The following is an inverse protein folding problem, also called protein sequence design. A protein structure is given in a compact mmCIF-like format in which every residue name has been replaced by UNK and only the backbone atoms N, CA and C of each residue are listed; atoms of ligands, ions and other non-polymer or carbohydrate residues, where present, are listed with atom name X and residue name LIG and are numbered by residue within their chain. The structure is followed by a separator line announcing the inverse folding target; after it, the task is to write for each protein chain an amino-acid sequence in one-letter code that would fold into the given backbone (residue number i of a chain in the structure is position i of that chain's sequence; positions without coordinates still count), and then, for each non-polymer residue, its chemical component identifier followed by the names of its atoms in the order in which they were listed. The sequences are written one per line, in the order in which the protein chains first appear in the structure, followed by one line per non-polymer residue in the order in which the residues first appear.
data_IF_284090802579
#
_entry.id   IF_284090802579
#
_cell.length_a   1.000
_cell.length_b   1.000
_cell.length_c   1.000
_cell.angle_alpha   90.00
_cell.angle_beta   90.00
_cell.angle_gamma   90.00
#
_symmetry.space_group_name_H-M   'P 1'
#
loop_
_entity.id
_entity.type
_entity.pdbx_description
1 polymer ?
#
# COMPACT_ATOMS: atom_id res chain seq x y z
N UNK A 1 8.66 20.68 29.86
CA UNK A 1 9.57 20.51 29.27
C UNK A 1 9.14 20.10 27.79
N UNK A 2 9.96 20.70 26.91
CA UNK A 2 10.00 21.07 25.35
C UNK A 2 9.60 19.92 25.00
N UNK A 3 9.75 19.63 23.59
CA UNK A 3 9.83 18.35 22.71
C UNK A 3 11.27 18.33 22.44
N UNK A 4 12.22 19.36 22.75
CA UNK A 4 13.68 19.03 22.43
C UNK A 4 14.28 18.95 24.05
N UNK A 5 14.29 19.28 24.68
CA UNK A 5 14.55 19.12 25.85
C UNK A 5 14.24 17.83 26.17
N UNK A 6 13.10 17.41 25.92
CA UNK A 6 12.47 15.75 25.80
C UNK A 6 13.01 14.72 25.61
N UNK A 7 13.73 15.01 24.17
CA UNK A 7 14.46 14.27 23.11
C UNK A 7 15.61 14.38 24.16
N UNK A 8 16.37 15.23 24.41
CA UNK A 8 17.92 15.38 25.38
C UNK A 8 17.38 14.63 26.29
N UNK A 9 16.63 14.33 27.33
CA UNK A 9 17.25 13.69 28.57
C UNK A 9 16.19 12.39 28.38
N UNK A 10 15.66 11.85 26.95
CA UNK A 10 15.41 10.44 26.42
C UNK A 10 16.75 10.20 25.92
N UNK A 11 17.52 10.87 25.25
CA UNK A 11 18.41 10.10 24.91
C UNK A 11 19.70 9.74 26.12
N UNK A 12 19.75 10.84 26.85
CA UNK A 12 20.62 10.58 28.19
C UNK A 12 20.17 9.60 29.07
N UNK A 13 19.09 9.30 28.88
CA UNK A 13 17.92 8.22 30.08
C UNK A 13 18.49 6.44 28.96
N UNK A 14 18.58 6.98 27.50
CA UNK A 14 19.12 5.17 26.92
C UNK A 14 20.68 5.44 27.01
N UNK A 15 21.41 6.14 27.09
CA UNK A 15 22.97 5.89 27.33
C UNK A 15 23.21 5.35 28.44
N UNK A 16 22.17 5.58 29.85
CA UNK A 16 22.58 4.87 30.95
C UNK A 16 21.71 3.48 31.31
N UNK A 17 21.21 3.05 30.04
CA UNK A 17 20.79 1.92 29.90
C UNK A 17 21.80 1.10 29.23
N UNK A 18 22.09 -0.60 30.03
CA UNK A 18 22.65 -1.33 29.29
C UNK A 18 22.45 -1.47 27.47
N UNK A 19 23.56 -1.60 26.76
CA UNK A 19 22.98 -1.43 25.51
C UNK A 19 22.40 -3.23 25.11
N UNK A 20 22.52 -3.92 25.73
CA UNK A 20 21.85 -5.02 25.54
C UNK A 20 20.42 -5.31 25.83
N UNK A 21 19.86 -4.17 26.63
CA UNK A 21 18.59 -3.88 27.35
C UNK A 21 17.93 -2.72 26.48
N UNK A 22 18.78 -2.32 26.09
CA UNK A 22 17.96 -0.49 25.70
C UNK A 22 16.75 -1.10 24.30
N UNK A 23 16.90 -2.81 23.61
CA UNK A 23 15.83 -3.00 22.94
C UNK A 23 14.59 -3.03 23.77
N UNK A 24 14.56 -3.57 24.70
CA UNK A 24 13.71 -4.36 26.01
C UNK A 24 13.14 -2.88 26.69
N UNK A 25 14.06 -2.13 27.25
CA UNK A 25 13.17 -0.88 27.72
C UNK A 25 12.50 -0.24 26.60
N UNK A 26 13.39 0.19 24.79
CA UNK A 26 11.78 0.61 23.85
C UNK A 26 11.14 0.39 23.71
N UNK A 27 11.01 -0.73 23.58
CA UNK A 27 9.66 -2.26 23.34
C UNK A 27 8.65 -1.93 24.70
N UNK A 28 9.07 -1.71 26.19
CA UNK A 28 8.38 -1.45 26.63
C UNK A 28 7.78 0.17 26.64
N UNK A 29 8.02 1.16 26.23
CA UNK A 29 8.07 2.57 26.03
C UNK A 29 6.74 2.36 24.78
N UNK A 30 7.08 1.80 24.43
CA UNK A 30 6.16 1.60 23.16
C UNK A 30 5.04 0.99 23.52
N UNK A 31 5.01 -0.32 23.80
CA UNK A 31 3.94 -0.87 24.43
C UNK A 31 3.20 -0.04 25.49
N UNK A 32 3.72 0.71 26.12
CA UNK A 32 3.21 1.41 27.30
C UNK A 32 2.62 2.49 27.31
N UNK A 33 3.32 3.47 25.94
CA UNK A 33 3.02 5.07 25.83
C UNK A 33 2.40 4.95 24.27
N UNK A 34 3.04 4.38 23.41
CA UNK A 34 2.49 4.84 21.94
C UNK A 34 1.32 3.67 21.91
N UNK A 35 1.71 2.53 21.99
CA UNK A 35 0.21 1.88 21.82
C UNK A 35 -1.38 2.12 22.79
N UNK A 36 -0.65 2.99 23.54
CA UNK A 36 -1.66 3.41 24.54
C UNK A 36 -2.03 5.27 24.09
N UNK A 37 -1.66 5.79 23.36
CA UNK A 37 -1.86 7.16 23.37
C UNK A 37 -0.84 8.00 22.15
N UNK A 38 -0.71 6.90 21.03
CA UNK A 38 0.13 7.38 19.52
C UNK A 38 -0.83 8.47 19.20
N UNK A 39 -0.04 9.60 19.22
CA UNK A 39 0.16 11.37 18.39
C UNK A 39 -0.90 11.23 17.48
N UNK A 40 -1.38 10.55 16.45
CA UNK A 40 -2.51 10.34 15.35
C UNK A 40 -4.17 10.25 14.89
N UNK A 41 -4.43 9.83 16.35
CA UNK A 41 -5.60 9.15 16.37
C UNK A 41 -5.27 7.99 17.65
N UNK A 42 -6.33 6.90 18.19
CA UNK A 42 -5.65 5.84 19.02
C UNK A 42 -5.49 4.98 17.37
N UNK A 43 -4.87 3.73 17.81
CA UNK A 43 -4.99 2.65 15.86
C UNK A 43 -6.21 2.40 16.08
N UNK A 44 -7.07 1.92 17.35
CA UNK A 44 -8.62 1.58 16.62
C UNK A 44 -9.50 2.58 15.99
N UNK A 45 -8.57 4.13 16.46
CA UNK A 45 -9.43 4.83 15.58
C UNK A 45 -9.31 5.06 14.27
N UNK A 46 -7.85 5.04 14.07
CA UNK A 46 -7.04 4.60 12.20
C UNK A 46 -7.76 3.60 11.64
N UNK A 47 -8.00 2.44 12.72
CA UNK A 47 -9.10 1.32 11.97
C UNK A 47 -10.28 1.78 11.55
N UNK A 48 -11.12 2.31 12.31
CA UNK A 48 -12.11 2.43 12.65
C UNK A 48 -12.51 3.28 11.32
N UNK A 49 -11.78 4.78 11.06
CA UNK A 49 -11.86 5.42 9.94
C UNK A 49 -11.56 4.66 8.43
N UNK A 50 -10.44 3.90 8.52
CA UNK A 50 -10.54 2.51 7.70
C UNK A 50 -11.68 2.39 7.23
N UNK A 51 -12.32 1.82 8.02
CA UNK A 51 -13.34 0.63 7.65
C UNK A 51 -14.66 1.47 7.38
N UNK A 52 -15.07 3.36 7.76
CA UNK A 52 -15.56 3.71 7.30
C UNK A 52 -15.51 4.06 6.18
N UNK A 53 -14.41 4.26 5.75
CA UNK A 53 -14.00 5.24 3.75
C UNK A 53 -14.38 3.89 3.50
N UNK A 54 -14.20 2.60 3.30
CA UNK A 54 -14.11 0.99 2.52
C UNK A 54 -15.90 1.19 2.39
N UNK A 55 -16.57 1.35 3.91
CA UNK A 55 -18.16 1.62 3.94
C UNK A 55 -18.80 2.49 3.01
N UNK A 56 -18.55 3.62 2.68
CA UNK A 56 -18.56 4.99 2.25
C UNK A 56 -18.45 4.89 0.83
N UNK A 57 -17.27 4.14 0.13
CA UNK A 57 -17.09 3.83 -1.30
C UNK A 57 -17.43 2.84 -1.68
N UNK A 58 -18.27 1.32 -0.88
CA UNK A 58 -18.62 -0.15 -1.82
C UNK A 58 -19.71 0.63 -2.22
N UNK A 59 -20.66 1.74 -2.29
CA UNK A 59 -22.07 1.55 -3.08
C UNK A 59 -21.95 2.96 -4.11
N UNK A 60 -20.54 3.39 -4.17
CA UNK A 60 -19.84 4.05 -5.34
C UNK A 60 -19.66 3.06 -6.48
N UNK A 61 -18.51 2.16 -5.70
CA UNK A 61 -17.32 1.51 -6.93
C UNK A 61 -18.53 0.31 -7.43
N UNK A 62 -18.68 -0.46 -8.70
CA UNK A 62 -18.81 -1.53 -8.89
C UNK A 62 -18.83 -2.50 -8.03
N UNK A 63 -20.00 -3.60 -7.97
CA UNK A 63 -19.18 -4.73 -7.38
C UNK A 63 -17.99 -5.70 -8.06
N UNK A 64 -17.98 -5.73 -8.72
CA UNK A 64 -16.89 -6.39 -9.14
C UNK A 64 -15.35 -5.60 -9.36
N UNK A 65 -15.31 -4.53 -8.31
CA UNK A 65 -14.10 -3.35 -8.44
C UNK A 65 -13.83 -2.77 -9.12
N UNK A 66 -14.19 -2.57 -10.64
CA UNK A 66 -13.46 -2.27 -11.98
C UNK A 66 -14.48 -1.58 -12.21
N UNK A 67 -14.21 -0.31 -12.47
CA UNK A 67 -14.81 0.97 -13.22
C UNK A 67 -14.77 0.96 -14.78
N UNK A 68 -15.94 1.04 -15.49
CA UNK A 68 -15.98 0.79 -17.12
C UNK A 68 -14.88 1.72 -17.53
N UNK A 69 -14.40 2.75 -16.91
CA UNK A 69 -13.38 3.46 -17.80
C UNK A 69 -11.94 2.79 -17.46
N UNK A 70 -11.63 2.02 -16.75
CA UNK A 70 -10.66 1.52 -16.24
C UNK A 70 -9.84 0.53 -17.44
N UNK A 71 -8.95 1.13 -18.18
CA UNK A 71 -8.25 -0.19 -18.77
C UNK A 71 -7.36 -1.21 -18.15
N UNK A 72 -8.02 -2.20 -17.53
CA UNK A 72 -7.11 -3.13 -17.40
C UNK A 72 -6.80 -4.59 -18.39
N UNK A 73 -5.52 -4.72 -18.44
CA UNK A 73 -4.97 -5.49 -19.70
C UNK A 73 -4.15 -6.64 -18.89
N UNK A 74 -4.92 -7.81 -18.80
CA UNK A 74 -4.10 -9.18 -18.66
C UNK A 74 -2.98 -9.28 -18.65
N UNK A 75 -2.35 -9.51 -18.02
CA UNK A 75 -0.99 -10.16 -18.08
C UNK A 75 -0.47 -11.62 -18.77
N UNK A 76 0.55 -11.22 -19.96
CA UNK A 76 0.74 -12.53 -20.71
C UNK A 76 1.81 -13.52 -20.04
N UNK A 77 2.49 -12.57 -19.25
CA UNK A 77 4.24 -13.48 -18.63
C UNK A 77 3.64 -13.16 -17.41
N UNK A 78 4.53 -14.18 -16.36
CA UNK A 78 4.60 -13.71 -14.63
C UNK A 78 3.57 -14.88 -13.79
N UNK A 79 3.52 -14.33 -13.11
CA UNK A 79 2.73 -15.26 -12.10
C UNK A 79 1.09 -14.81 -12.93
N UNK A 80 0.76 -13.70 -13.27
CA UNK A 80 -0.86 -13.63 -13.95
C UNK A 80 -1.22 -13.43 -14.62
N UNK A 81 -0.07 -14.77 -15.70
CA UNK A 81 -0.29 -15.09 -16.93
C UNK A 81 -1.68 -16.07 -17.47
N UNK A 82 -2.21 -16.44 -16.33
CA UNK A 82 -3.24 -17.94 -16.56
C UNK A 82 -4.66 -16.93 -16.04
N UNK A 83 -4.33 -15.55 -15.58
CA UNK A 83 -5.73 -15.23 -15.32
C UNK A 83 -6.47 -15.40 -16.67
N UNK A 84 -7.91 -16.45 -16.68
CA UNK A 84 -9.25 -16.39 -17.37
C UNK A 84 -10.25 -15.04 -17.05
N UNK A 85 -10.81 -14.34 -18.03
CA UNK A 85 -12.09 -13.57 -18.07
C UNK A 85 -13.56 -14.62 -17.16
N UNK A 86 -13.17 -15.59 -17.84
CA UNK A 86 -14.17 -16.60 -17.56
C UNK A 86 -14.32 -17.45 -15.73
N UNK A 87 -13.04 -17.50 -15.49
CA UNK A 87 -12.37 -18.04 -14.39
C UNK A 87 -12.12 -16.83 -13.13
N UNK A 88 -12.07 -16.07 -13.76
CA UNK A 88 -11.37 -14.91 -12.51
C UNK A 88 -12.32 -13.84 -12.02
N UNK A 89 -12.31 -13.83 -11.19
CA UNK A 89 -13.43 -12.93 -10.09
C UNK A 89 -12.21 -11.85 -9.41
N UNK A 90 -12.73 -10.13 -10.03
CA UNK A 90 -12.49 -8.97 -9.31
C UNK A 90 -13.07 -8.84 -8.49
N UNK A 91 -12.68 -8.77 -7.23
CA UNK A 91 -12.73 -8.15 -5.26
C UNK A 91 -12.03 -7.54 -5.25
N UNK A 92 -12.17 -6.16 -4.42
CA UNK A 92 -11.50 -5.06 -4.02
C UNK A 92 -10.62 -5.22 -2.37
N UNK A 93 -10.05 -5.40 -2.43
CA UNK A 93 -8.89 -6.25 -1.12
C UNK A 93 -9.94 -4.55 0.21
N UNK A 94 -9.59 -3.80 -0.01
CA UNK A 94 -10.08 -2.44 0.72
C UNK A 94 -11.41 -2.31 0.91
N UNK A 95 -11.89 -2.39 -0.31
CA UNK A 95 -13.84 -2.69 0.16
C UNK A 95 -14.28 -3.97 0.61
N UNK A 96 -13.54 -5.06 0.36
CA UNK A 96 -13.75 -6.33 1.10
C UNK A 96 -12.56 -6.68 1.92
N UNK A 97 -13.10 -7.03 2.80
CA UNK A 97 -12.09 -8.18 3.96
C UNK A 97 -12.29 -9.44 3.54
N UNK A 98 -12.19 -9.92 4.36
CA UNK A 98 -12.06 -11.23 4.17
C UNK A 98 -13.14 -12.08 4.64
N UNK A 99 -13.58 -11.17 6.17
CA UNK A 99 -14.96 -11.60 6.43
C UNK A 99 -16.49 -10.93 5.76
N UNK A 100 -15.97 -9.61 4.98
CA UNK A 100 -17.07 -9.27 3.75
C UNK A 100 -17.01 -10.29 2.76
N UNK A 101 -16.27 -11.26 2.35
CA UNK A 101 -16.21 -11.43 1.46
C UNK A 101 -16.76 -13.46 2.03
N UNK A 102 -16.58 -13.50 2.65
CA UNK A 102 -17.31 -15.25 4.10
C UNK A 102 -18.75 -14.28 3.71
N UNK A 103 -18.80 -13.42 4.02
CA UNK A 103 -20.68 -13.00 3.96
C UNK A 103 -21.33 -13.17 2.38
N UNK A 104 -20.72 -12.48 1.91
CA UNK A 104 -20.59 -12.40 0.06
C UNK A 104 -21.00 -14.11 -0.12
N UNK A 105 -20.26 -14.84 -0.13
CA UNK A 105 -20.25 -16.55 -0.55
C UNK A 105 -21.45 -16.83 0.36
N UNK A 106 -22.17 -16.90 1.42
CA UNK A 106 -22.96 -17.06 2.21
C UNK A 106 -24.38 -16.83 1.67
N UNK A 107 -24.96 -15.23 1.55
CA UNK A 107 -25.44 -14.97 0.52
C UNK A 107 -25.85 -15.68 -0.28
N UNK A 108 -24.79 -16.35 -1.10
CA UNK A 108 -25.27 -16.38 -2.61
C UNK A 108 -24.65 -15.60 -3.83
N UNK A 109 -24.45 -14.44 -3.12
CA UNK A 109 -24.06 -13.43 -4.13
C UNK A 109 -22.42 -13.63 -4.53
N UNK A 110 -21.75 -13.93 -4.24
CA UNK A 110 -20.35 -14.58 -4.70
C UNK A 110 -20.19 -16.21 -4.22
N UNK A 111 -19.18 -16.67 -5.69
CA UNK A 111 -19.03 -18.19 -5.45
C UNK A 111 -17.43 -18.34 -5.29
N UNK A 112 -17.00 -18.86 -4.64
CA UNK A 112 -15.76 -19.58 -4.19
C UNK A 112 -15.23 -20.03 -5.57
N UNK A 113 -16.15 -20.99 -6.34
CA UNK A 113 -15.53 -22.66 -7.56
C UNK A 113 -16.59 -22.26 -8.60
N UNK A 114 -16.31 -22.39 -9.76
CA UNK A 114 -16.63 -22.75 -11.24
C UNK A 114 -16.78 -24.36 -11.25
N UNK A 115 -17.73 -24.69 -11.80
CA UNK A 115 -17.95 -25.88 -12.21
C UNK A 115 -17.66 -26.31 -13.65
N UNK A 116 -16.49 -27.40 -13.86
CA UNK A 116 -15.33 -27.47 -15.41
C UNK A 116 -16.74 -28.21 -16.05
N UNK A 117 -18.20 -28.76 -15.67
CA UNK A 117 -18.83 -28.86 -16.82
C UNK A 117 -20.21 -28.33 -16.30
N UNK A 118 -20.93 -27.60 -16.41
CA UNK A 118 -22.22 -26.58 -15.86
C UNK A 118 -22.91 -27.82 -15.46
N UNK A 119 -23.41 -27.78 -13.78
CA UNK A 119 -24.55 -28.68 -13.37
C UNK A 119 -23.65 -29.86 -12.55
N UNK A 120 -22.58 -30.35 -13.31
CA UNK A 120 -21.02 -31.35 -12.70
C UNK A 120 -21.26 -30.67 -11.11
N UNK A 121 -20.82 -31.89 -10.03
CA UNK A 121 -20.42 -31.46 -8.90
C UNK A 121 -18.76 -31.01 -8.99
N UNK A 122 -18.26 -31.27 -10.40
CA UNK A 122 -16.85 -31.53 -10.28
C UNK A 122 -16.48 -30.00 -10.78
N UNK A 123 -16.28 -29.26 -9.97
CA UNK A 123 -15.64 -27.62 -9.50
C UNK A 123 -13.60 -27.86 -9.27
N UNK A 124 -13.86 -26.58 -9.54
CA UNK A 124 -12.56 -25.38 -9.49
C UNK A 124 -12.42 -24.63 -8.73
N UNK A 125 -11.59 -24.26 -8.00
CA UNK A 125 -11.71 -22.85 -7.40
C UNK A 125 -11.45 -21.30 -8.35
N UNK A 126 -11.82 -20.73 -8.33
CA UNK A 126 -12.14 -18.97 -8.87
C UNK A 126 -11.03 -18.56 -8.62
N UNK A 127 -10.53 -18.10 -9.33
CA UNK A 127 -9.36 -16.68 -8.89
C UNK A 127 -9.73 -15.52 -8.83
N UNK A 128 -9.22 -15.24 -7.39
CA UNK A 128 -9.67 -13.58 -7.04
C UNK A 128 -8.51 -13.01 -7.24
N UNK A 129 -8.97 -12.11 -7.84
CA UNK A 129 -7.47 -10.35 -8.17
C UNK A 129 -8.04 -9.32 -7.29
N UNK A 130 -7.47 -8.83 -6.35
CA UNK A 130 -7.72 -7.37 -6.34
C UNK A 130 -6.63 -6.60 -7.16
N UNK A 131 -6.74 -5.32 -7.26
CA UNK A 131 -6.20 -4.64 -7.70
C UNK A 131 -5.44 -2.95 -6.93
N UNK A 132 -6.43 -3.60 -5.78
CA UNK A 132 -5.89 -2.33 -4.76
C UNK A 132 -5.73 -3.17 -3.72
N UNK A 133 -4.44 -2.23 -2.94
CA UNK A 133 -4.28 -3.01 -1.27
C UNK A 133 -4.91 -3.14 -0.26
N UNK A 134 -5.17 -3.94 0.57
CA UNK A 134 -5.74 -4.01 1.81
C UNK A 134 -5.69 -3.28 2.50
N UNK A 135 -6.83 -2.91 3.38
CA UNK A 135 -6.74 -1.86 4.50
C UNK A 135 -5.68 -3.21 5.61
N UNK A 136 -5.18 -3.68 5.89
CA UNK A 136 -4.24 -4.57 6.90
C UNK A 136 -2.74 -4.29 5.91
N UNK A 137 -2.75 -4.20 4.31
CA UNK A 137 -1.33 -4.12 4.12
C UNK A 137 -1.02 -2.35 4.21
N UNK A 138 -2.12 -1.83 4.17
CA UNK A 138 -1.68 -0.44 4.03
C UNK A 138 -1.40 0.37 5.23
N UNK A 139 -2.23 -0.47 6.36
CA UNK A 139 -1.84 -0.04 7.91
C UNK A 139 -0.09 -0.63 8.40
N UNK A 140 0.27 -1.61 7.66
CA UNK A 140 1.20 -2.26 7.87
C UNK A 140 2.68 -1.84 7.42
N UNK A 141 2.35 -0.98 6.00
CA UNK A 141 3.30 -0.11 5.77
C UNK A 141 3.10 0.66 6.40
N UNK A 142 2.45 1.61 6.94
CA UNK A 142 2.44 3.36 7.32
C UNK A 142 3.51 2.92 8.63
N UNK A 143 3.16 1.65 9.42
CA UNK A 143 3.17 1.44 10.84
C UNK A 143 4.73 0.96 10.82
N UNK A 144 5.29 -0.36 10.14
CA UNK A 144 6.03 -0.84 10.28
C UNK A 144 7.37 -0.66 9.07
N UNK A 145 6.97 -0.44 7.88
CA UNK A 145 8.06 -0.65 7.13
C UNK A 145 8.14 1.07 6.50
N UNK A 146 7.77 2.00 6.93
CA UNK A 146 8.38 3.37 6.97
C UNK A 146 8.76 4.10 8.23
N UNK A 147 9.90 4.73 7.74
CA UNK A 147 10.01 5.63 8.97
C UNK A 147 9.01 6.69 9.60
N UNK A 148 8.93 7.06 10.97
CA UNK A 148 8.32 8.40 11.19
C UNK A 148 8.09 9.35 10.09
N UNK A 149 6.89 9.60 9.73
CA UNK A 149 7.03 10.91 8.49
C UNK A 149 6.51 12.18 9.22
N UNK A 150 6.94 12.72 9.91
CA UNK A 150 7.12 13.91 10.54
C UNK A 150 7.48 14.98 9.78
N UNK A 151 6.49 15.90 9.17
CA UNK A 151 7.41 16.54 7.78
C UNK A 151 8.13 16.25 7.12
N UNK A 152 7.44 15.25 6.38
CA UNK A 152 7.99 14.07 5.44
C UNK A 152 6.49 13.81 4.49
N UNK A 153 7.19 13.99 3.46
CA UNK A 153 6.13 13.63 1.81
C UNK A 153 5.87 12.31 1.55
N UNK A 154 4.71 12.01 0.92
CA UNK A 154 4.26 10.58 0.82
C UNK A 154 4.14 10.41 -0.68
N UNK A 155 4.04 10.14 -1.61
CA UNK A 155 3.93 9.99 -2.95
C UNK A 155 3.51 8.34 -3.20
N UNK A 156 2.18 8.22 -3.56
CA UNK A 156 1.65 7.20 -4.16
C UNK A 156 1.14 6.78 -5.56
N UNK A 157 2.01 6.39 -6.48
CA UNK A 157 1.93 6.35 -7.67
C UNK A 157 0.37 5.19 -8.10
N UNK A 158 -0.37 5.31 -9.27
CA UNK A 158 -1.08 4.96 -9.43
C UNK A 158 -2.22 4.76 -8.19
N UNK A 159 -2.92 5.51 -7.51
CA UNK A 159 -3.18 5.41 -6.44
C UNK A 159 -4.93 4.86 -6.25
N UNK A 160 -5.49 4.69 -7.62
CA UNK A 160 -6.74 3.51 -7.24
C UNK A 160 -7.79 4.26 -6.64
N UNK A 161 -8.36 3.51 -5.71
CA UNK A 161 -9.53 3.97 -5.01
C UNK A 161 -8.98 4.94 -3.39
N UNK A 162 -7.58 5.03 -3.38
CA UNK A 162 -6.92 6.18 -2.53
C UNK A 162 -6.59 5.08 -1.39
N UNK A 163 -6.19 4.02 -1.51
CA UNK A 163 -6.53 3.27 0.35
C UNK A 163 -4.69 3.89 0.74
N UNK A 164 -4.01 3.97 0.19
CA UNK A 164 -2.32 4.09 0.59
C UNK A 164 -2.48 5.90 1.19
N UNK A 165 -3.30 6.82 0.17
CA UNK A 165 -3.63 7.87 0.33
C UNK A 165 -4.39 8.09 2.15
N UNK A 166 -5.28 7.00 2.18
CA UNK A 166 -6.12 7.28 3.76
C UNK A 166 -5.22 6.49 4.30
N UNK A 167 -4.60 5.43 4.55
CA UNK A 167 -4.19 5.00 5.33
C UNK A 167 -2.73 6.25 5.96
N UNK A 168 -1.99 6.80 4.89
CA UNK A 168 -1.25 7.75 5.40
C UNK A 168 -1.52 8.92 6.58
N UNK A 169 -3.09 9.01 6.22
CA UNK A 169 -3.65 10.09 6.95
C UNK A 169 -3.96 9.54 8.13
N UNK A 170 -4.48 8.08 8.29
CA UNK A 170 -4.74 7.79 9.61
C UNK A 170 -3.78 7.49 10.40
N UNK A 171 -2.43 6.99 9.96
CA UNK A 171 -1.76 6.28 10.62
C UNK A 171 -0.26 7.05 11.09
N UNK A 172 -0.31 7.91 10.26
CA UNK A 172 0.52 9.00 10.47
C UNK A 172 0.75 10.46 10.13
N UNK A 173 1.56 11.47 10.57
CA UNK A 173 1.83 12.99 10.52
C UNK A 173 2.39 12.92 9.40
N UNK A 174 2.17 12.41 8.26
CA UNK A 174 3.04 12.45 6.52
C UNK A 174 1.93 14.10 6.45
N UNK A 175 2.62 14.60 5.61
CA UNK A 175 2.39 16.12 5.00
C UNK A 175 3.75 16.68 3.55
N UNK A 176 3.05 16.72 2.78
CA UNK A 176 2.32 16.55 1.99
C UNK A 176 1.76 14.91 1.84
N UNK A 177 0.97 14.36 1.38
CA UNK A 177 0.06 13.05 0.86
C UNK A 177 0.10 13.17 -0.23
N UNK A 178 0.24 12.54 -1.09
CA UNK A 178 -0.02 12.98 -2.50
C UNK A 178 -0.19 11.33 -3.22
N UNK A 179 -1.39 11.75 -4.18
CA UNK A 179 -1.67 10.12 -4.68
C UNK A 179 -1.48 10.78 -6.18
N UNK A 180 -1.23 10.06 -6.99
CA UNK A 180 -1.14 10.50 -8.74
C UNK A 180 -2.08 9.16 -9.12
N UNK A 181 -2.96 9.23 -10.04
CA UNK A 181 -3.44 8.22 -10.73
C UNK A 181 -4.20 9.22 -12.03
N UNK A 182 -3.82 7.98 -12.93
CA UNK A 182 -4.31 8.62 -14.62
C UNK A 182 -6.12 8.59 -15.39
N UNK A 183 -6.69 7.64 -14.36
CA UNK A 183 -7.82 7.53 -14.52
C UNK A 183 -9.38 8.96 -13.74
N UNK A 184 -9.51 9.46 -14.53
CA UNK A 184 -10.36 10.68 -13.74
C UNK A 184 -11.21 10.26 -12.76
N UNK A 185 -11.98 9.38 -13.55
CA UNK A 185 -13.26 8.85 -12.41
C UNK A 185 -12.72 8.67 -10.81
N UNK A 186 -11.52 7.04 -11.31
CA UNK A 186 -10.63 6.74 -10.04
C UNK A 186 -10.64 7.95 -9.11
N UNK A 187 -10.23 9.17 -9.49
CA UNK A 187 -9.18 10.16 -8.91
C UNK A 187 -10.13 11.50 -8.45
N UNK A 188 -11.74 11.38 -9.08
CA UNK A 188 -13.19 11.83 -9.13
C UNK A 188 -13.81 11.38 -7.33
N UNK A 189 -13.38 9.65 -7.36
CA UNK A 189 -14.16 8.50 -6.27
C UNK A 189 -13.06 9.52 -4.83
N UNK A 190 -11.43 9.02 -5.49
CA UNK A 190 -10.75 9.84 -4.30
C UNK A 190 -11.23 11.11 -3.47
N UNK A 191 -11.12 11.55 -4.18
CA UNK A 191 -11.73 13.14 -4.11
C UNK A 191 -13.24 13.69 -3.11
N UNK A 192 -13.79 12.77 -3.57
CA UNK A 192 -15.00 12.53 -3.24
C UNK A 192 -14.74 12.10 -1.22
N UNK A 193 -14.14 11.30 -1.13
CA UNK A 193 -13.61 10.26 -0.14
C UNK A 193 -13.38 11.41 1.18
N UNK A 194 -12.26 11.97 -0.06
CA UNK A 194 -11.25 13.15 1.15
C UNK A 194 -11.97 14.11 1.75
N UNK A 195 -12.68 14.64 0.75
CA UNK A 195 -13.92 15.87 1.11
C UNK A 195 -14.64 15.07 2.08
N UNK A 196 -15.06 14.32 2.54
CA UNK A 196 -16.55 13.06 2.88
C UNK A 196 -15.34 13.46 4.41
N UNK A 197 -14.34 12.58 4.77
CA UNK A 197 -13.58 12.56 5.59
C UNK A 197 -12.85 13.75 6.50
N UNK A 198 -12.98 14.96 5.40
CA UNK A 198 -12.36 15.66 6.06
C UNK A 198 -10.40 15.66 6.33
N UNK A 199 -10.17 15.10 5.06
CA UNK A 199 -8.44 15.06 5.13
C UNK A 199 -7.84 16.04 3.48
N UNK A 200 -8.57 16.67 3.26
CA UNK A 200 -8.16 17.79 2.27
C UNK A 200 -7.06 18.38 3.29
N UNK A 201 -6.25 18.81 4.35
CA UNK A 201 -5.66 18.85 4.87
C UNK A 201 -4.18 18.92 4.83
N UNK A 202 -3.70 17.37 4.18
CA UNK A 202 -2.64 16.65 3.90
C UNK A 202 -2.35 16.08 2.69
N UNK A 203 -4.16 16.00 2.24
CA UNK A 203 -3.79 14.61 1.15
C UNK A 203 -4.60 15.78 -0.19
N UNK A 204 -3.66 15.54 -1.39
CA UNK A 204 -3.81 15.78 -2.95
C UNK A 204 -3.73 14.68 -3.78
N UNK A 205 -4.70 14.89 -4.42
CA UNK A 205 -4.92 13.85 -5.65
C UNK A 205 -4.59 14.23 -7.01
N UNK A 206 -4.04 13.88 -7.65
CA UNK A 206 -3.29 14.21 -8.84
C UNK A 206 -3.81 13.55 -10.19
N UNK A 207 -4.46 13.96 -10.91
CA UNK A 207 -5.17 13.35 -12.25
C UNK A 207 -3.83 13.38 -13.40
N UNK A 208 -2.87 12.30 -13.33
CA UNK A 208 -2.15 12.93 -14.04
C UNK A 208 -1.35 11.06 -14.55
N UNK A 209 0.14 11.27 -15.68
CA UNK A 209 0.67 10.84 -15.69
C UNK A 209 1.94 10.59 -14.66
N UNK A 210 2.40 9.98 -14.21
CA UNK A 210 3.77 10.30 -13.02
C UNK A 210 4.91 10.27 -14.04
N UNK A 211 5.07 9.82 -15.43
CA UNK A 211 5.97 10.73 -16.43
C UNK A 211 6.03 12.10 -16.62
N UNK A 212 4.68 12.53 -16.22
CA UNK A 212 4.91 14.45 -16.41
C UNK A 212 5.10 14.95 -15.03
N UNK A 213 5.20 14.52 -13.90
CA UNK A 213 5.51 14.53 -12.67
C UNK A 213 7.07 14.89 -12.03
N UNK A 214 8.19 15.10 -12.75
CA UNK A 214 9.36 14.57 -12.17
C UNK A 214 9.67 15.26 -10.60
N UNK A 215 9.11 16.62 -10.84
CA UNK A 215 9.13 17.36 -9.72
C UNK A 215 8.99 16.91 -8.32
N UNK A 216 7.44 16.35 -8.37
CA UNK A 216 6.82 15.70 -7.29
C UNK A 216 7.67 14.26 -6.60
N UNK A 217 8.06 13.20 -7.69
CA UNK A 217 8.91 12.20 -7.45
C UNK A 217 10.17 12.54 -7.00
N UNK A 218 10.52 13.78 -7.21
CA UNK A 218 11.93 13.84 -6.50
C UNK A 218 12.09 14.12 -5.73
N UNK A 219 10.89 14.82 -5.29
CA UNK A 219 11.13 15.90 -3.80
C UNK A 219 10.26 14.85 -2.84
N UNK A 220 9.80 13.63 -3.14
CA UNK A 220 8.96 13.07 -2.41
C UNK A 220 9.96 12.22 -1.17
N UNK A 221 9.76 12.09 -0.14
CA UNK A 221 10.39 11.14 1.02
C UNK A 221 10.01 9.45 1.10
N UNK A 222 8.76 9.44 1.14
CA UNK A 222 8.57 8.35 0.71
C UNK A 222 7.63 8.11 -0.65
N UNK A 223 8.30 6.68 -1.60
CA UNK A 223 7.11 6.65 -2.58
C UNK A 223 6.97 5.19 -2.76
N UNK A 224 5.36 4.80 -2.94
CA UNK A 224 4.55 3.68 -2.92
C UNK A 224 4.33 3.35 -4.23
N UNK A 225 4.77 2.04 -4.28
CA UNK A 225 4.23 1.24 -5.97
C UNK A 225 3.67 -0.24 -5.48
N UNK A 226 2.49 0.35 -5.61
CA UNK A 226 1.76 -1.32 -5.30
C UNK A 226 0.61 -1.80 -6.39
N UNK A 227 1.14 -2.33 -7.43
CA UNK A 227 0.74 -3.29 -8.23
C UNK A 227 0.65 -2.34 -9.47
N UNK A 228 1.57 -1.47 -9.67
CA UNK A 228 0.96 -0.08 -10.68
C UNK A 228 0.81 -0.66 -11.95
N UNK A 229 1.76 -1.09 -12.33
CA UNK A 229 2.11 -1.44 -13.95
C UNK A 229 1.46 -2.63 -14.52
N UNK A 230 1.84 -4.20 -13.77
CA UNK A 230 1.19 -5.11 -14.99
C UNK A 230 0.19 -5.28 -15.15
N UNK A 231 -0.97 -4.73 -15.35
CA UNK A 231 -2.24 -4.91 -15.50
C UNK A 231 -2.52 -3.72 -15.83
N UNK A 232 -1.77 -2.45 -15.74
CA UNK A 232 -2.55 -1.53 -16.27
C UNK A 232 -1.73 -0.64 -17.77
N UNK A 233 -0.33 -1.05 -17.69
CA UNK A 233 0.18 -0.47 -18.52
C UNK A 233 1.06 -1.55 -19.37
N UNK A 234 1.21 -1.66 -21.10
CA UNK A 234 2.07 -2.23 -22.22
C UNK A 234 3.52 -2.17 -21.27
N UNK A 235 3.99 -3.34 -21.79
CA UNK A 235 5.51 -4.00 -21.66
C UNK A 235 6.42 -2.56 -22.23
N UNK A 236 6.57 -2.35 -23.01
CA UNK A 236 7.56 -1.19 -23.34
C UNK A 236 7.32 -0.06 -22.81
N UNK A 237 6.24 0.32 -22.05
CA UNK A 237 5.56 1.76 -21.52
C UNK A 237 6.17 1.55 -19.69
N UNK A 238 6.30 -0.06 -19.67
CA UNK A 238 6.69 0.14 -18.11
C UNK A 238 7.45 -0.09 -17.73
N UNK A 239 8.23 -0.26 -19.10
CA UNK A 239 10.33 -0.51 -18.87
C UNK A 239 10.27 1.23 -18.81
N UNK A 240 9.98 2.08 -19.62
CA UNK A 240 9.96 3.41 -19.21
C UNK A 240 9.86 4.45 -17.87
N UNK A 241 8.46 3.85 -17.33
CA UNK A 241 8.25 4.42 -16.09
C UNK A 241 9.39 3.70 -15.30
N UNK A 242 9.83 2.33 -15.33
CA UNK A 242 10.83 1.99 -14.21
C UNK A 242 11.98 2.74 -14.39
N UNK A 243 12.46 2.79 -15.49
CA UNK A 243 13.92 3.54 -15.77
C UNK A 243 13.58 5.37 -15.51
N UNK A 244 12.26 5.32 -15.67
CA UNK A 244 11.79 7.07 -15.12
C UNK A 244 11.77 7.25 -13.32
N UNK A 245 11.46 5.84 -13.06
CA UNK A 245 11.54 6.02 -11.54
C UNK A 245 12.79 6.27 -10.79
N UNK A 246 13.55 5.27 -11.30
CA UNK A 246 14.86 5.00 -10.98
C UNK A 246 15.93 6.17 -11.12
N UNK A 247 15.27 6.75 -12.55
CA UNK A 247 16.27 8.07 -12.66
C UNK A 247 16.10 9.34 -11.65
N UNK A 248 14.77 9.39 -11.49
CA UNK A 248 13.96 10.46 -10.89
C UNK A 248 13.46 10.35 -8.87
N UNK A 249 13.78 9.17 -8.38
CA UNK A 249 13.49 8.95 -7.22
C UNK A 249 14.57 9.64 -6.49
N UNK A 250 14.68 10.38 -5.24
CA UNK A 250 16.07 10.99 -5.13
C UNK A 250 16.40 10.03 -3.83
N UNK A 251 18.01 10.15 -3.87
CA UNK A 251 18.68 9.43 -3.00
C UNK A 251 17.98 9.72 -1.54
N UNK A 252 18.21 8.59 -0.45
CA UNK A 252 17.72 8.69 1.06
C UNK A 252 16.19 8.57 0.96
N UNK A 253 15.50 9.01 -0.25
CA UNK A 253 14.20 8.12 -0.20
C UNK A 253 13.71 7.28 0.09
N UNK A 254 12.58 6.35 0.99
CA UNK A 254 11.76 5.34 1.05
C UNK A 254 11.21 4.94 -0.32
N UNK A 255 11.49 3.34 -0.61
CA UNK A 255 10.96 2.86 -1.47
C UNK A 255 10.03 1.85 -1.12
N UNK A 256 8.62 1.89 -1.44
CA UNK A 256 7.90 1.25 -0.95
C UNK A 256 7.21 0.35 -2.19
N UNK A 257 7.43 -1.12 -2.26
CA UNK A 257 7.48 -2.01 -3.41
C UNK A 257 6.25 -3.07 -2.94
N UNK A 258 5.31 -3.39 -3.72
CA UNK A 258 4.51 -4.69 -3.75
C UNK A 258 3.84 -5.06 -5.68
N UNK A 259 4.38 -5.91 -6.17
CA UNK A 259 5.85 -7.49 -5.77
C UNK A 259 7.04 -6.56 -5.45
N UNK A 260 7.97 -7.11 -5.35
CA UNK A 260 9.32 -7.13 -4.95
C UNK A 260 10.06 -6.11 -6.22
N UNK A 261 11.00 -5.79 -5.84
CA UNK A 261 11.39 -4.93 -7.14
C UNK A 261 12.08 -6.30 -8.20
N UNK A 262 12.20 -7.09 -7.62
CA UNK A 262 12.85 -8.43 -8.45
C UNK A 262 11.81 -9.01 -8.90
N UNK A 263 10.97 -9.02 -8.42
CA UNK A 263 9.51 -9.30 -9.33
C UNK A 263 8.72 -8.84 -10.17
N UNK A 264 8.94 -7.28 -10.12
CA UNK A 264 8.87 -6.07 -10.52
C UNK A 264 9.18 -6.00 -12.23
N UNK A 265 10.55 -6.68 -12.04
CA UNK A 265 11.29 -6.12 -12.90
C UNK A 265 12.13 -7.41 -13.75
N UNK A 266 11.97 -8.37 -13.25
CA UNK A 266 12.53 -10.10 -13.69
C UNK A 266 12.05 -10.14 -15.21
N UNK A 267 10.84 -9.75 -15.55
CA UNK A 267 10.28 -10.40 -17.05
C UNK A 267 10.64 -8.85 -18.04
N UNK A 268 11.19 -7.67 -16.92
CA UNK A 268 11.40 -6.48 -18.35
C UNK A 268 12.51 -5.79 -18.53
N UNK A 269 12.86 -5.57 -19.39
CA UNK A 269 14.46 -5.51 -20.13
C UNK A 269 14.82 -3.95 -20.00
N UNK A 270 14.53 -3.58 -18.55
CA UNK A 270 14.75 -2.41 -17.83
C UNK A 270 16.32 -1.69 -17.71
N UNK A 271 17.35 -2.50 -17.91
CA UNK A 271 19.10 -2.45 -18.00
C UNK A 271 18.82 -1.71 -16.31
N UNK A 272 17.98 -1.69 -15.33
CA UNK A 272 18.23 -1.81 -13.86
C UNK A 272 18.94 -2.61 -13.22
N UNK A 273 20.37 -2.22 -12.51
CA UNK A 273 20.76 -3.55 -11.22
C UNK A 273 20.08 -2.77 -10.34
N UNK A 274 19.58 -3.61 -9.33
CA UNK A 274 18.70 -3.20 -8.49
C UNK A 274 19.71 -3.13 -7.43
N UNK A 275 20.82 -3.75 -6.96
CA UNK A 275 22.02 -3.23 -5.77
C UNK A 275 22.60 -2.28 -5.86
N UNK A 276 22.68 -1.51 -6.99
CA UNK A 276 23.53 -0.27 -7.72
C UNK A 276 22.07 1.21 -7.53
N UNK A 277 20.44 0.75 -7.05
CA UNK A 277 19.62 1.54 -6.56
C UNK A 277 19.31 1.77 -5.42
N UNK A 278 19.12 0.42 -4.92
CA UNK A 278 18.54 0.48 -3.55
C UNK A 278 18.68 -0.84 -2.51
N UNK A 279 18.83 -0.46 -1.06
CA UNK A 279 19.22 -1.48 -0.40
C UNK A 279 17.90 -1.98 0.66
N UNK A 280 17.68 -2.90 0.46
CA UNK A 280 16.34 -3.44 1.38
C UNK A 280 16.42 -3.47 2.55
N UNK A 281 15.30 -2.99 3.24
CA UNK A 281 14.95 -2.74 4.27
C UNK A 281 14.04 -3.81 5.01
N UNK A 282 14.42 -4.45 6.35
CA UNK A 282 14.12 -5.93 6.80
C UNK A 282 12.53 -5.36 8.35
N UNK A 283 11.76 -5.70 8.13
CA UNK A 283 11.50 -5.95 9.58
C UNK A 283 12.16 -6.52 10.68
N UNK A 284 12.55 -5.35 11.57
CA UNK A 284 13.28 -5.87 12.64
C UNK A 284 12.65 -6.39 13.95
N UNK A 285 11.60 -5.49 13.94
CA UNK A 285 10.67 -6.18 14.91
C UNK A 285 9.94 -7.62 15.16
N UNK A 286 10.42 -8.59 16.04
CA UNK A 286 10.07 -9.73 15.76
C UNK A 286 8.07 -10.04 16.26
N UNK A 287 7.41 -9.13 16.67
CA UNK A 287 6.02 -8.91 16.30
C UNK A 287 5.55 -9.02 14.90
N UNK A 288 6.60 -7.76 14.70
CA UNK A 288 5.72 -7.34 13.16
C UNK A 288 6.43 -8.24 11.84
N UNK A 289 7.46 -9.28 12.35
CA UNK A 289 7.80 -10.35 11.45
C UNK A 289 7.11 -11.24 11.53
N UNK A 290 6.83 -12.00 12.66
CA UNK A 290 5.95 -13.28 12.89
C UNK A 290 4.64 -12.61 12.29
N UNK A 291 3.97 -11.56 12.18
CA UNK A 291 2.87 -11.17 11.92
C UNK A 291 2.75 -10.93 10.12
N UNK A 292 3.99 -10.58 9.86
CA UNK A 292 4.18 -11.42 8.10
C UNK A 292 4.65 -12.19 7.84
N UNK A 293 4.65 -13.37 8.43
CA UNK A 293 4.46 -14.87 8.49
C UNK A 293 3.43 -15.49 8.11
N UNK A 294 2.48 -14.87 9.32
CA UNK A 294 1.08 -15.36 9.56
C UNK A 294 0.28 -14.92 8.30
N UNK A 295 0.84 -14.11 7.81
CA UNK A 295 -0.17 -13.26 6.63
C UNK A 295 0.25 -13.26 5.18
N UNK A 296 -0.03 -13.98 4.37
CA UNK A 296 0.83 -14.27 2.60
C UNK A 296 1.03 -12.85 2.08
N UNK A 297 -0.68 -12.42 2.13
CA UNK A 297 -0.61 -10.80 1.46
C UNK A 297 0.62 -10.25 1.89
N UNK A 298 1.49 -9.98 3.07
CA UNK A 298 2.63 -8.86 3.56
C UNK A 298 3.87 -9.81 2.96
N UNK A 299 3.88 -10.92 2.66
CA UNK A 299 5.34 -10.97 2.28
C UNK A 299 5.55 -10.91 0.85
N UNK A 300 5.00 -10.79 -0.16
CA UNK A 300 5.14 -9.90 -1.21
C UNK A 300 5.86 -8.08 -0.96
N UNK A 301 5.82 -7.79 0.44
CA UNK A 301 5.96 -6.31 1.09
C UNK A 301 6.84 -6.07 0.86
N UNK A 302 7.76 -4.98 -0.04
CA UNK A 302 9.23 -4.95 -0.03
C UNK A 302 9.52 -3.40 0.11
N UNK A 303 10.30 -2.94 1.70
CA UNK A 303 10.42 -1.61 1.08
C UNK A 303 12.48 -0.98 1.14
N UNK A 304 12.59 -0.26 0.59
CA UNK A 304 14.14 0.00 0.09
C UNK A 304 14.61 1.33 1.07
N UNK A 305 15.53 1.53 1.15
CA UNK A 305 16.44 2.93 0.76
C UNK A 305 17.15 2.92 -0.67
N UNK A 306 17.14 4.00 -0.91
CA UNK A 306 17.68 4.66 -2.10
C UNK A 306 18.98 5.27 -2.18
N UNK A 307 19.92 4.40 -2.67
CA UNK A 307 21.12 4.92 -2.64
C UNK A 307 21.65 6.02 -3.41
#
# INVERSE_FOLDING_TARGET
MDLEQAKDEFEKLLEQIDPAKSAEFILWIQRRYLTANCAGHQVAEAHHKMRQIAEYLRPIVPGNAVLPSENIIVPKKGENADCDPATTVHVDAFLYDDEAIDELVEEGKLSRSYCKACGSHDTAPLTFISHSASARRAEFIFREMVPYLKDKSVLDVGSRLGVMLYAAHAFTPANPIIGVEMNPDLCQIQETAIKHFHMEDRIKVINANVLTIPDIVASSDVVILNNVFEFFTPEPEQVALWQFLRRTIKKGAVLVTVPSLEDSLKNLQTGIVISEWVKQRYVTDPLAYSFVMDHEELTELCSYDVL
#
